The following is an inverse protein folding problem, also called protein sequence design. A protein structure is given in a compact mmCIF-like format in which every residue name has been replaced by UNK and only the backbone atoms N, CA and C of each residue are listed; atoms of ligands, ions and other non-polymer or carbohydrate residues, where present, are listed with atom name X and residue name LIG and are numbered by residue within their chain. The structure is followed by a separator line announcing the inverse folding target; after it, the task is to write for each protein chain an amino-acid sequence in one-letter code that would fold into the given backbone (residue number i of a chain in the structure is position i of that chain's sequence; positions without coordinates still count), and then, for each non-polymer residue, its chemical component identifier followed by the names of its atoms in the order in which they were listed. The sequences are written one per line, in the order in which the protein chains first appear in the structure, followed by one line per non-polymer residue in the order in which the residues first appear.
data_IF_242898249834
#
_entry.id   IF_242898249834
#
_cell.length_a   1.000
_cell.length_b   1.000
_cell.length_c   1.000
_cell.angle_alpha   90.00
_cell.angle_beta   90.00
_cell.angle_gamma   90.00
#
_symmetry.space_group_name_H-M   'P 1'
#
loop_
_entity.id
_entity.type
_entity.pdbx_description
1 polymer ?
#
# COMPACT_ATOMS: atom_id res chain seq x y z
N UNK A 1 -15.23 2.70 -16.26
CA UNK A 1 -14.07 1.45 -17.26
C UNK A 1 -15.00 1.06 -18.21
N UNK A 2 -14.43 0.42 -19.54
CA UNK A 2 -15.13 0.60 -20.59
C UNK A 2 -16.20 -0.95 -20.34
N UNK A 3 -15.85 -1.76 -19.58
CA UNK A 3 -16.67 -2.68 -18.62
C UNK A 3 -18.31 -2.16 -18.28
N UNK A 4 -17.80 -1.24 -16.90
CA UNK A 4 -19.41 -0.58 -16.94
C UNK A 4 -20.01 -0.26 -17.67
N UNK A 5 -19.34 0.55 -18.74
CA UNK A 5 -19.96 1.40 -20.01
C UNK A 5 -21.01 0.38 -20.37
N UNK A 6 -20.08 -0.73 -21.23
CA UNK A 6 -21.20 -2.21 -22.23
C UNK A 6 -21.91 -2.65 -21.43
N UNK A 7 -21.60 -2.56 -19.82
CA UNK A 7 -22.89 -3.13 -18.65
C UNK A 7 -24.04 -2.24 -19.28
N UNK A 8 -24.07 -0.99 -18.88
CA UNK A 8 -25.37 -0.10 -18.69
C UNK A 8 -25.25 -0.23 -19.97
N UNK A 9 -24.63 0.16 -21.07
CA UNK A 9 -25.32 -0.25 -22.48
C UNK A 9 -26.30 -1.14 -22.80
N UNK A 10 -26.07 -2.16 -22.58
CA UNK A 10 -27.09 -3.55 -22.37
C UNK A 10 -28.20 -3.21 -21.10
N UNK A 11 -27.98 -2.84 -20.28
CA UNK A 11 -28.86 -2.75 -19.33
C UNK A 11 -29.94 -1.92 -19.92
N UNK A 12 -29.67 -0.61 -20.46
CA UNK A 12 -30.37 0.05 -21.28
C UNK A 12 -31.22 -0.48 -22.54
N UNK A 13 -30.53 -0.91 -23.48
CA UNK A 13 -31.12 -1.25 -24.38
C UNK A 13 -32.19 -3.19 -23.84
N UNK A 14 -31.81 -3.14 -22.89
CA UNK A 14 -32.99 -4.37 -22.65
C UNK A 14 -34.45 -3.28 -21.82
N UNK A 15 -34.01 -2.13 -21.02
CA UNK A 15 -35.16 -1.43 -21.14
C UNK A 15 -36.01 -0.40 -22.18
N UNK A 16 -35.12 -0.09 -23.26
CA UNK A 16 -35.64 0.36 -24.34
C UNK A 16 -36.42 -1.46 -25.29
N UNK A 17 -35.47 -2.22 -24.96
CA UNK A 17 -36.96 -3.01 -25.62
C UNK A 17 -38.07 -3.60 -25.34
N UNK A 18 -38.04 -3.49 -23.71
CA UNK A 18 -39.36 -3.68 -23.01
C UNK A 18 -40.19 -2.14 -23.52
N UNK A 19 -39.76 -0.89 -23.04
CA UNK A 19 -40.95 -0.06 -23.74
C UNK A 19 -41.14 -0.11 -24.79
N UNK A 20 -40.45 -0.73 -26.16
CA UNK A 20 -41.03 -1.29 -27.66
C UNK A 20 -42.12 -2.01 -26.99
N UNK A 21 -42.50 -2.78 -26.08
CA UNK A 21 -43.32 -4.33 -26.42
C UNK A 21 -42.44 -5.31 -26.45
N UNK A 22 -41.36 -5.36 -26.90
CA UNK A 22 -40.46 -5.91 -27.76
C UNK A 22 -39.92 -7.27 -26.73
N UNK A 23 -39.72 -6.81 -25.42
CA UNK A 23 -39.33 -7.90 -24.43
C UNK A 23 -40.78 -7.41 -23.26
N UNK A 24 -41.11 -8.70 -22.51
CA UNK A 24 -42.04 -8.49 -21.70
C UNK A 24 -41.15 -7.83 -20.78
N UNK A 25 -42.23 -7.30 -19.54
CA UNK A 25 -41.54 -5.91 -18.52
C UNK A 25 -41.03 -7.64 -17.25
N UNK A 26 -39.56 -7.38 -16.78
CA UNK A 26 -38.93 -8.40 -15.69
C UNK A 26 -37.98 -7.39 -15.12
N UNK A 27 -37.83 -7.56 -13.69
CA UNK A 27 -37.02 -6.80 -13.57
C UNK A 27 -35.46 -7.68 -14.17
N UNK A 28 -34.75 -6.63 -14.84
CA UNK A 28 -32.96 -6.85 -15.22
C UNK A 28 -31.87 -7.82 -14.03
N UNK A 29 -31.58 -8.83 -14.33
CA UNK A 29 -30.75 -9.57 -13.58
C UNK A 29 -29.17 -8.40 -13.35
N UNK A 30 -28.69 -9.27 -12.86
CA UNK A 30 -26.75 -8.44 -13.05
C UNK A 30 -26.52 -8.97 -14.50
N UNK A 31 -25.73 -8.21 -15.04
CA UNK A 31 -25.48 -8.52 -16.56
C UNK A 31 -24.27 -9.04 -15.96
N UNK A 32 -23.86 -10.03 -16.83
CA UNK A 32 -22.24 -10.97 -16.59
C UNK A 32 -21.77 -10.05 -18.18
N UNK A 33 -20.48 -9.63 -17.96
CA UNK A 33 -19.41 -9.14 -19.23
C UNK A 33 -18.41 -9.92 -18.94
N UNK A 34 -18.02 -11.00 -19.95
CA UNK A 34 -16.36 -11.50 -19.45
C UNK A 34 -15.67 -11.22 -21.48
N UNK A 35 -14.58 -11.94 -20.95
CA UNK A 35 -13.82 -12.15 -22.17
C UNK A 35 -14.21 -12.89 -22.92
N UNK A 36 -14.61 -13.30 -24.38
CA UNK A 36 -14.85 -14.75 -24.71
C UNK A 36 -13.10 -15.55 -25.06
N UNK A 37 -13.35 -16.56 -25.16
CA UNK A 37 -12.25 -17.52 -24.87
C UNK A 37 -11.14 -17.64 -26.80
N UNK A 38 -11.67 -17.60 -27.47
CA UNK A 38 -11.70 -17.44 -28.85
C UNK A 38 -11.68 -15.90 -29.42
N UNK A 39 -10.55 -15.29 -30.15
CA UNK A 39 -10.72 -14.17 -30.68
C UNK A 39 -11.42 -13.44 -31.25
N UNK A 40 -12.23 -14.34 -32.70
CA UNK A 40 -13.15 -14.02 -33.55
C UNK A 40 -14.32 -13.43 -33.20
N UNK A 41 -14.56 -13.97 -31.48
CA UNK A 41 -15.98 -13.56 -30.55
C UNK A 41 -15.63 -11.76 -30.30
N UNK A 42 -14.85 -11.29 -30.60
CA UNK A 42 -14.13 -9.48 -30.09
C UNK A 42 -13.69 -9.83 -28.62
N UNK A 43 -13.92 -8.44 -28.41
CA UNK A 43 -13.05 -8.38 -26.88
C UNK A 43 -14.12 -8.73 -25.76
N UNK A 44 -15.37 -8.89 -25.61
CA UNK A 44 -16.71 -8.84 -24.99
C UNK A 44 -17.28 -9.71 -25.17
N UNK A 45 -18.02 -10.28 -24.18
CA UNK A 45 -19.29 -11.39 -24.63
C UNK A 45 -19.97 -11.44 -23.69
N UNK A 46 -21.72 -11.21 -23.52
CA UNK A 46 -22.50 -11.41 -22.40
C UNK A 46 -23.36 -12.40 -23.00
N UNK A 47 -23.38 -13.33 -21.84
CA UNK A 47 -24.92 -14.96 -22.17
C UNK A 47 -25.87 -14.27 -21.17
N UNK A 48 -26.24 -13.05 -20.90
CA UNK A 48 -27.18 -12.60 -20.54
C UNK A 48 -28.83 -12.71 -20.90
N UNK A 49 -28.84 -12.84 -22.26
CA UNK A 49 -29.94 -13.59 -23.12
C UNK A 49 -30.30 -14.75 -22.72
N UNK A 50 -29.41 -15.93 -22.31
CA UNK A 50 -29.80 -17.46 -21.60
C UNK A 50 -30.53 -17.02 -20.40
N UNK A 51 -30.23 -16.13 -19.74
CA UNK A 51 -30.57 -16.09 -18.36
C UNK A 51 -32.26 -15.33 -18.56
N UNK A 52 -32.11 -14.54 -19.60
CA UNK A 52 -33.36 -13.68 -19.29
C UNK A 52 -34.34 -14.63 -20.47
N UNK A 53 -33.93 -15.61 -21.12
CA UNK A 53 -34.61 -16.40 -21.58
C UNK A 53 -36.31 -17.30 -21.15
N UNK A 54 -35.64 -17.71 -20.06
CA UNK A 54 -36.91 -18.08 -18.88
C UNK A 54 -37.63 -16.89 -18.46
N UNK A 55 -37.24 -15.70 -17.99
CA UNK A 55 -38.21 -14.31 -17.75
C UNK A 55 -38.79 -14.03 -18.87
N UNK A 56 -38.65 -14.00 -19.87
CA UNK A 56 -39.34 -13.61 -21.22
C UNK A 56 -39.99 -14.40 -21.95
N UNK A 57 -39.60 -15.80 -21.52
CA UNK A 57 -40.43 -16.92 -22.11
C UNK A 57 -40.19 -16.66 -23.55
N UNK A 58 -38.91 -16.73 -24.33
CA UNK A 58 -38.96 -16.55 -25.37
C UNK A 58 -37.41 -17.24 -25.56
N UNK A 59 -37.32 -17.49 -26.98
CA UNK A 59 -35.75 -18.08 -27.31
C UNK A 59 -34.59 -17.13 -27.18
N UNK A 60 -33.45 -17.49 -26.47
CA UNK A 60 -32.46 -16.93 -26.01
C UNK A 60 -31.90 -16.41 -27.11
N UNK A 61 -31.84 -17.04 -28.68
CA UNK A 61 -31.49 -16.05 -29.88
C UNK A 61 -32.21 -14.58 -30.31
N UNK A 62 -33.50 -15.21 -30.09
CA UNK A 62 -34.32 -13.95 -30.40
C UNK A 62 -34.52 -12.82 -29.02
N UNK A 63 -33.79 -12.71 -28.09
CA UNK A 63 -33.53 -11.88 -27.22
C UNK A 63 -32.50 -11.19 -27.28
N UNK A 64 -31.21 -12.12 -27.80
CA UNK A 64 -30.71 -11.56 -28.47
C UNK A 64 -30.33 -10.49 -29.80
N UNK A 65 -30.86 -11.11 -30.61
CA UNK A 65 -31.62 -10.49 -31.86
C UNK A 65 -32.00 -8.72 -30.93
N UNK A 66 -33.60 -8.94 -30.52
CA UNK A 66 -33.46 -8.10 -30.39
C UNK A 66 -32.77 -6.67 -29.36
N UNK A 67 -32.49 -6.98 -28.27
CA UNK A 67 -31.18 -6.78 -27.64
C UNK A 67 -30.58 -6.01 -28.39
N UNK A 68 -29.78 -6.73 -29.63
CA UNK A 68 -28.63 -6.13 -29.94
C UNK A 68 -29.24 -4.96 -31.13
N UNK A 69 -30.33 -5.31 -31.36
CA UNK A 69 -30.85 -4.34 -32.26
C UNK A 69 -31.01 -2.75 -31.53
N UNK A 70 -31.39 -2.72 -30.09
CA UNK A 70 -31.89 -1.58 -29.46
C UNK A 70 -30.44 -1.09 -28.88
N UNK A 71 -29.36 -1.83 -29.06
CA UNK A 71 -28.03 -0.85 -28.22
C UNK A 71 -27.73 0.32 -29.30
N UNK A 72 -27.88 1.41 -28.38
CA UNK A 72 -27.31 2.81 -29.02
C UNK A 72 -25.75 2.44 -29.53
N UNK A 73 -25.83 3.38 -31.01
CA UNK A 73 -23.93 3.23 -31.72
C UNK A 73 -23.39 4.22 -30.63
N UNK A 74 -22.16 3.90 -30.47
CA UNK A 74 -21.32 4.19 -29.41
C UNK A 74 -19.91 4.80 -30.57
N UNK A 75 -19.14 5.40 -29.93
CA UNK A 75 -17.66 5.48 -30.96
C UNK A 75 -16.68 4.94 -30.16
N UNK A 76 -16.82 3.40 -29.29
CA UNK A 76 -16.15 2.90 -28.41
C UNK A 76 -16.26 1.25 -28.85
N UNK A 77 -17.40 1.22 -29.36
CA UNK A 77 -18.13 -0.58 -30.18
C UNK A 77 -17.75 -0.12 -31.68
N UNK A 78 -16.93 -1.34 -32.46
CA UNK A 78 -16.67 -1.64 -33.87
C UNK A 78 -17.91 -2.39 -34.37
N UNK A 79 -18.20 -3.71 -33.64
CA UNK A 79 -18.93 -4.80 -34.10
C UNK A 79 -19.48 -5.31 -32.70
N UNK A 80 -20.73 -5.48 -32.94
CA UNK A 80 -21.53 -6.39 -32.09
C UNK A 80 -22.53 -7.44 -33.05
N UNK A 81 -22.36 -8.62 -32.30
CA UNK A 81 -22.80 -9.84 -33.18
C UNK A 81 -23.55 -10.86 -32.53
N UNK A 82 -24.73 -11.34 -32.45
CA UNK A 82 -25.07 -11.81 -31.99
C UNK A 82 -25.00 -13.98 -32.29
N UNK A 83 -24.55 -14.40 -31.48
CA UNK A 83 -24.05 -16.01 -31.53
C UNK A 83 -24.85 -16.97 -30.79
N UNK A 84 -24.79 -18.05 -31.48
CA UNK A 84 -25.28 -19.14 -30.84
C UNK A 84 -24.74 -19.71 -29.00
N UNK A 85 -25.54 -20.13 -28.69
CA UNK A 85 -27.01 -20.15 -28.38
C UNK A 85 -27.65 -19.16 -27.96
N UNK A 86 -27.23 -17.53 -27.86
CA UNK A 86 -27.75 -16.22 -27.66
C UNK A 86 -26.87 -15.79 -26.80
N UNK A 87 -25.53 -15.80 -27.06
CA UNK A 87 -24.33 -14.70 -26.76
C UNK A 87 -24.57 -13.60 -27.58
N UNK A 88 -24.23 -12.25 -27.06
CA UNK A 88 -23.74 -10.98 -27.93
C UNK A 88 -22.20 -10.48 -27.33
N UNK A 89 -21.66 -10.55 -28.51
CA UNK A 89 -20.08 -10.23 -28.64
C UNK A 89 -20.44 -9.14 -29.22
N UNK A 90 -18.77 -8.50 -28.32
CA UNK A 90 -18.95 -7.06 -28.88
C UNK A 90 -17.04 -6.94 -28.87
N UNK A 91 -16.63 -6.74 -30.10
CA UNK A 91 -15.49 -5.90 -30.54
C UNK A 91 -15.37 -4.37 -30.74
N UNK A 92 -14.16 -3.67 -29.93
CA UNK A 92 -13.96 -2.63 -29.36
C UNK A 92 -13.76 -1.97 -30.98
N UNK A 93 -13.77 -0.29 -31.50
CA UNK A 93 -13.45 -0.07 -31.87
C UNK A 93 -11.85 0.22 -32.05
N UNK A 94 -11.03 0.02 -33.23
CA UNK A 94 -9.67 0.20 -33.90
C UNK A 94 -9.40 1.41 -33.51
N UNK A 95 -10.06 2.61 -34.14
CA UNK A 95 -9.82 3.65 -33.77
C UNK A 95 -10.17 4.16 -32.28
N UNK A 96 -10.98 3.48 -32.02
CA UNK A 96 -11.38 4.22 -29.97
C UNK A 96 -9.77 3.47 -29.22
N UNK A 97 -9.64 2.39 -29.74
CA UNK A 97 -8.24 1.67 -28.77
C UNK A 97 -7.24 2.34 -28.91
N UNK A 98 -6.79 3.19 -30.57
CA UNK A 98 -5.65 3.47 -31.02
C UNK A 98 -5.73 5.09 -29.52
N UNK A 99 -7.08 5.58 -29.70
CA UNK A 99 -7.38 6.76 -28.87
C UNK A 99 -6.59 6.63 -27.53
N UNK A 100 -7.25 5.51 -27.16
CA UNK A 100 -6.72 5.30 -25.39
C UNK A 100 -5.07 5.28 -25.17
N UNK A 101 -4.60 4.36 -26.31
CA UNK A 101 -2.75 4.48 -25.98
C UNK A 101 -2.47 6.07 -25.99
N UNK A 102 -2.91 6.84 -26.59
CA UNK A 102 -2.69 8.26 -26.39
C UNK A 102 -3.10 9.19 -25.00
N UNK A 103 -4.32 8.69 -24.65
CA UNK A 103 -4.86 8.93 -23.20
C UNK A 103 -3.85 8.38 -22.08
N UNK A 104 -3.31 6.90 -22.45
CA UNK A 104 -2.11 6.36 -21.34
C UNK A 104 -1.23 7.43 -21.69
N UNK A 105 -0.52 7.25 -22.77
CA UNK A 105 0.63 8.50 -23.13
C UNK A 105 0.89 9.64 -22.00
N UNK A 106 -0.71 10.62 -22.48
CA UNK A 106 -1.18 11.66 -21.63
C UNK A 106 -0.70 11.48 -20.13
N UNK A 107 -1.73 10.81 -19.82
CA UNK A 107 -1.84 10.47 -18.28
C UNK A 107 -0.51 9.83 -17.79
N UNK A 108 0.04 9.82 -18.15
CA UNK A 108 1.43 9.04 -17.77
C UNK A 108 1.25 8.15 -16.61
N UNK A 109 2.84 8.43 -15.65
CA UNK A 109 2.22 7.50 -14.30
C UNK A 109 1.01 7.97 -13.17
N UNK A 110 0.09 8.83 -13.66
CA UNK A 110 -1.38 8.71 -12.77
C UNK A 110 -2.32 7.97 -13.42
N UNK A 111 -2.45 7.58 -14.93
CA UNK A 111 -2.81 6.79 -15.73
C UNK A 111 -3.43 5.45 -14.53
N UNK A 112 -4.69 4.99 -14.28
CA UNK A 112 -4.90 4.02 -13.19
C UNK A 112 -5.08 4.19 -12.31
N UNK A 113 -4.70 5.90 -11.97
CA UNK A 113 -5.37 6.87 -10.46
C UNK A 113 -7.02 6.78 -10.42
N UNK A 114 -7.30 6.38 -9.13
CA UNK A 114 -8.84 6.49 -8.69
C UNK A 114 -9.16 7.75 -7.60
N UNK A 115 -10.30 8.13 -7.50
CA UNK A 115 -10.37 8.96 -6.53
C UNK A 115 -11.52 8.76 -5.30
N UNK A 116 -10.87 7.43 -5.16
CA UNK A 116 -12.04 6.38 -4.14
C UNK A 116 -11.89 7.31 -2.64
N UNK A 117 -10.77 7.82 -2.61
CA UNK A 117 -10.10 8.24 -0.96
C UNK A 117 -10.40 9.91 -1.26
N UNK A 118 -11.20 10.27 -1.87
CA UNK A 118 -11.25 11.88 -2.11
C UNK A 118 -10.37 12.45 -1.28
N UNK A 119 -9.10 12.51 -1.55
CA UNK A 119 -8.01 13.41 -0.60
C UNK A 119 -8.47 13.32 0.96
N UNK A 120 -8.92 11.99 1.49
CA UNK A 120 -8.69 11.57 2.93
C UNK A 120 -7.73 11.24 3.62
N UNK A 121 -7.13 12.19 4.27
CA UNK A 121 -5.47 11.85 5.08
C UNK A 121 -5.81 10.31 5.49
N UNK A 122 -4.73 9.49 5.49
CA UNK A 122 -4.16 8.17 6.02
C UNK A 122 -2.80 8.07 6.23
N UNK A 123 -2.74 7.56 7.51
CA UNK A 123 -1.17 7.42 7.71
C UNK A 123 -1.10 5.94 7.95
N UNK A 124 -0.05 5.74 7.35
CA UNK A 124 0.98 3.97 7.72
C UNK A 124 2.14 4.16 7.84
N UNK A 125 1.84 3.68 9.41
CA UNK A 125 3.06 2.78 10.44
C UNK A 125 3.85 1.89 9.67
N UNK A 126 4.81 1.66 9.35
CA UNK A 126 5.56 0.70 8.71
C UNK A 126 6.97 0.36 9.21
N UNK A 127 7.64 -1.20 9.47
CA UNK A 127 8.33 -1.61 10.00
C UNK A 127 8.89 -1.06 11.54
N UNK A 128 9.32 0.15 11.35
CA UNK A 128 9.36 0.49 13.32
C UNK A 128 9.52 -0.28 14.09
N UNK A 129 11.00 -0.68 13.75
CA UNK A 129 12.20 -1.79 14.09
C UNK A 129 12.91 -1.10 15.33
N UNK A 130 12.95 -1.84 16.38
CA UNK A 130 13.62 -0.89 17.56
C UNK A 130 15.45 -0.47 17.13
N UNK A 131 15.51 0.43 17.16
CA UNK A 131 16.99 0.73 16.67
C UNK A 131 18.03 0.67 17.57
N UNK A 132 18.26 -0.79 18.15
CA UNK A 132 19.21 -1.41 18.27
C UNK A 132 20.12 -2.49 17.99
N UNK A 133 19.68 -2.37 16.66
CA UNK A 133 20.56 -3.19 15.35
C UNK A 133 20.08 -2.81 14.05
N UNK A 134 20.49 -3.78 13.24
CA UNK A 134 20.27 -3.67 11.95
C UNK A 134 18.86 -4.24 11.49
N UNK A 135 18.39 -3.71 10.26
CA UNK A 135 16.92 -4.41 10.07
C UNK A 135 17.22 -6.07 8.94
N UNK A 136 16.59 -6.77 9.74
CA UNK A 136 15.86 -8.10 9.65
C UNK A 136 15.43 -8.41 7.88
N UNK A 137 15.80 -9.50 7.72
CA UNK A 137 14.28 -9.88 6.87
C UNK A 137 13.11 -9.90 7.05
N UNK A 138 12.66 -10.17 8.07
CA UNK A 138 11.22 -9.83 8.83
C UNK A 138 11.02 -8.20 8.97
N UNK A 139 11.79 -7.55 8.93
CA UNK A 139 11.90 -6.12 8.31
C UNK A 139 12.06 -5.59 7.47
N UNK A 140 12.45 -6.01 6.38
CA UNK A 140 12.44 -5.83 5.01
C UNK A 140 11.01 -6.28 4.24
N UNK A 141 10.37 -7.51 4.93
CA UNK A 141 9.28 -8.09 4.36
C UNK A 141 7.70 -6.81 4.91
N UNK A 142 7.98 -6.94 6.01
CA UNK A 142 6.79 -5.37 6.29
C UNK A 142 7.16 -4.29 5.98
N UNK A 143 8.31 -3.79 5.34
CA UNK A 143 8.68 -2.76 4.54
C UNK A 143 8.31 -2.86 2.96
N UNK A 144 8.01 -3.81 2.63
CA UNK A 144 7.87 -3.89 1.24
C UNK A 144 5.99 -4.12 1.41
N UNK A 145 5.32 -4.48 2.16
CA UNK A 145 4.15 -4.80 2.38
C UNK A 145 3.36 -3.11 3.00
N UNK A 146 4.20 -2.47 3.76
CA UNK A 146 3.63 -1.28 3.92
C UNK A 146 3.93 -0.16 3.22
N UNK A 147 4.87 -0.46 2.53
CA UNK A 147 5.00 0.63 1.02
C UNK A 147 4.11 0.21 -0.12
N UNK A 148 4.11 -1.03 -0.19
CA UNK A 148 2.70 -1.38 -1.15
C UNK A 148 1.36 -0.64 -0.70
N UNK A 149 1.12 -0.76 0.25
CA UNK A 149 -0.59 -0.39 0.99
C UNK A 149 0.06 1.30 0.52
N UNK A 150 0.98 1.72 0.98
CA UNK A 150 1.06 3.12 0.88
C UNK A 150 0.86 3.87 -0.59
N UNK A 151 1.37 2.98 -1.73
CA UNK A 151 1.44 3.20 -2.95
C UNK A 151 0.02 3.19 -3.93
N UNK A 152 -0.48 1.73 -3.13
CA UNK A 152 -2.27 1.59 -3.41
C UNK A 152 -3.19 2.56 -2.62
N UNK A 153 -2.92 2.64 -1.31
CA UNK A 153 -3.51 3.98 -1.05
C UNK A 153 -3.38 5.55 -1.73
N UNK A 154 -2.18 5.56 -2.31
CA UNK A 154 -1.77 7.10 -3.16
C UNK A 154 -2.73 7.26 -4.16
N UNK A 155 -2.60 5.83 -5.01
CA UNK A 155 -2.85 5.63 -6.40
C UNK A 155 -4.73 5.80 -6.52
N UNK A 156 -5.68 5.13 -4.63
CA UNK A 156 -7.09 5.29 -4.68
C UNK A 156 -7.39 6.45 -4.42
N UNK A 157 -6.56 7.57 -4.33
CA UNK A 157 -6.50 9.37 -4.02
C UNK A 157 -6.89 9.27 -3.11
N UNK A 158 -6.57 8.91 -1.66
CA UNK A 158 -6.23 9.24 -0.37
C UNK A 158 -4.83 10.35 -0.42
N UNK A 159 -4.95 10.60 0.84
CA UNK A 159 -3.52 11.91 1.23
C UNK A 159 -2.63 10.90 2.32
N UNK A 160 -1.77 10.69 1.69
CA UNK A 160 -0.94 8.93 2.46
C UNK A 160 0.39 9.48 2.76
N UNK A 161 0.29 9.38 3.97
CA UNK A 161 2.22 9.97 5.18
C UNK A 161 2.12 8.38 5.71
N UNK A 162 3.13 7.98 5.06
CA UNK A 162 4.66 6.93 5.63
C UNK A 162 5.29 7.44 7.02
N UNK A 163 5.04 6.77 8.07
CA UNK A 163 5.37 6.86 9.58
C UNK A 163 6.68 5.92 9.47
N UNK A 164 7.60 6.49 10.20
CA UNK A 164 8.68 5.36 11.11
C UNK A 164 8.38 5.57 12.44
N UNK A 165 7.80 4.92 13.09
CA UNK A 165 8.04 5.04 14.89
C UNK A 165 9.47 4.87 15.10
N UNK A 166 10.31 5.44 16.27
CA UNK A 166 11.60 5.32 16.20
C UNK A 166 11.04 5.02 17.94
N UNK A 167 10.97 3.43 18.36
CA UNK A 167 11.13 3.45 20.28
C UNK A 167 12.56 3.74 20.51
N UNK A 168 13.06 5.06 20.65
CA UNK A 168 14.67 5.76 21.17
C UNK A 168 14.37 5.23 22.51
N UNK A 169 13.45 4.76 23.36
CA UNK A 169 13.52 4.68 25.22
C UNK A 169 13.10 3.78 25.70
N UNK A 170 13.20 3.54 27.09
CA UNK A 170 13.27 2.09 27.86
C UNK A 170 14.40 1.18 28.40
N UNK A 171 14.27 0.40 28.70
CA UNK A 171 15.29 -0.87 28.75
C UNK A 171 16.20 -1.34 27.74
N UNK A 172 15.65 -1.31 26.45
CA UNK A 172 16.38 -1.73 25.57
C UNK A 172 17.41 -0.77 25.26
N UNK A 173 17.02 0.48 25.02
CA UNK A 173 18.33 1.46 24.80
C UNK A 173 19.09 2.19 25.69
N UNK A 174 18.55 1.74 27.37
CA UNK A 174 19.38 1.55 28.06
C UNK A 174 20.69 0.41 28.01
N UNK A 175 19.94 -0.88 27.65
CA UNK A 175 21.17 -1.87 27.62
C UNK A 175 21.41 -1.77 26.36
N UNK A 176 21.33 -1.28 25.14
CA UNK A 176 22.52 -1.01 23.49
C UNK A 176 22.91 0.11 24.50
N UNK A 177 22.90 0.98 25.15
CA UNK A 177 24.02 2.20 25.80
C UNK A 177 25.03 1.39 26.61
N UNK A 178 24.89 0.21 27.33
CA UNK A 178 25.66 0.20 28.35
C UNK A 178 26.67 -1.22 27.30
N UNK A 179 25.95 -1.64 26.44
CA UNK A 179 26.76 -2.78 25.64
C UNK A 179 27.77 -1.62 24.80
N UNK A 180 27.17 -0.72 24.03
CA UNK A 180 27.83 0.14 22.94
C UNK A 180 28.94 0.82 23.86
N UNK A 181 29.07 1.28 25.39
CA UNK A 181 30.25 1.62 25.86
C UNK A 181 31.20 0.45 26.05
N UNK A 182 30.62 -0.64 26.53
CA UNK A 182 31.63 -1.63 27.11
C UNK A 182 32.20 -1.75 25.30
N UNK A 183 31.72 -1.84 24.58
CA UNK A 183 32.35 -2.38 22.78
C UNK A 183 33.45 -1.41 22.28
N UNK A 184 33.17 -0.12 22.63
CA UNK A 184 33.75 0.94 22.41
C UNK A 184 35.16 0.92 23.01
N UNK A 185 35.28 0.63 24.72
CA UNK A 185 35.90 0.50 25.88
C UNK A 185 36.77 -0.79 25.40
N UNK A 186 36.55 -1.77 24.90
CA UNK A 186 37.50 -2.74 24.48
C UNK A 186 37.92 -2.52 22.92
N UNK A 187 37.40 -1.87 22.44
CA UNK A 187 38.25 -1.15 21.08
C UNK A 187 39.59 -0.31 21.20
N UNK A 188 39.41 -0.20 22.43
CA UNK A 188 40.69 0.95 23.00
C UNK A 188 41.65 0.20 23.98
N UNK A 189 41.45 -1.05 23.87
CA UNK A 189 42.55 -2.09 24.64
C UNK A 189 42.34 -2.18 26.36
N UNK A 190 40.48 -1.68 26.55
CA UNK A 190 39.99 -1.92 27.94
C UNK A 190 39.53 -3.07 28.08
N UNK A 191 39.40 -3.82 29.05
CA UNK A 191 39.04 -5.24 29.50
C UNK A 191 37.83 -4.36 30.36
N UNK A 192 36.30 -4.81 29.76
CA UNK A 192 35.25 -3.94 29.92
C UNK A 192 34.15 -4.71 29.71
N UNK A 193 33.80 -5.68 30.89
CA UNK A 193 32.57 -7.05 30.53
C UNK A 193 31.19 -6.23 29.34
N UNK A 194 30.40 -6.88 29.33
CA UNK A 194 29.25 -6.61 28.40
C UNK A 194 28.40 -7.48 29.32
N UNK A 195 26.96 -6.46 29.08
CA UNK A 195 26.43 -6.61 30.14
C UNK A 195 25.87 -8.35 29.47
N UNK A 196 25.12 -8.89 30.70
CA UNK A 196 24.93 -10.30 30.70
C UNK A 196 23.48 -10.39 29.51
N UNK A 197 22.72 -9.76 29.74
CA UNK A 197 21.49 -9.46 28.54
C UNK A 197 21.81 -8.35 27.03
N UNK A 198 23.11 -8.04 27.35
CA UNK A 198 23.69 -7.05 25.96
C UNK A 198 23.80 -7.79 24.68
N UNK A 199 23.67 -7.05 23.87
CA UNK A 199 23.53 -7.09 22.14
C UNK A 199 25.21 -8.07 21.65
N UNK A 200 24.93 -9.05 21.33
CA UNK A 200 26.09 -9.57 21.05
C UNK A 200 26.51 -9.66 19.71
N UNK A 201 25.83 -9.07 18.87
CA UNK A 201 25.64 -9.52 17.21
C UNK A 201 27.15 -8.33 16.77
N UNK A 202 28.21 -8.66 15.82
CA UNK A 202 29.24 -8.25 15.30
C UNK A 202 28.96 -6.87 15.11
N UNK A 203 27.63 -6.44 14.63
CA UNK A 203 27.38 -4.97 14.12
C UNK A 203 27.78 -3.96 15.24
N UNK A 204 27.95 -4.32 16.79
CA UNK A 204 28.03 -3.84 17.72
C UNK A 204 29.53 -3.66 18.20
N UNK A 205 30.51 -4.45 17.80
CA UNK A 205 31.89 -4.74 18.04
C UNK A 205 32.24 -3.57 16.74
N UNK A 206 31.36 -3.53 15.51
CA UNK A 206 31.88 -2.47 14.47
C UNK A 206 31.68 -1.17 15.02
N UNK A 207 30.58 -0.88 15.49
CA UNK A 207 30.08 0.49 15.96
C UNK A 207 30.70 0.70 16.91
N UNK A 208 31.05 0.13 18.38
CA UNK A 208 32.26 0.74 19.09
C UNK A 208 33.36 0.96 18.30
N UNK A 209 33.84 0.33 17.58
CA UNK A 209 35.53 0.46 16.72
C UNK A 209 35.12 1.89 16.29
N UNK A 210 34.09 1.89 15.22
CA UNK A 210 33.80 3.24 14.64
C UNK A 210 33.86 4.57 15.62
N UNK A 211 33.04 4.62 16.66
CA UNK A 211 33.13 5.80 17.74
C UNK A 211 34.20 5.39 18.27
N UNK A 212 35.12 4.99 18.45
CA UNK A 212 36.51 4.87 18.93
C UNK A 212 37.29 5.65 18.26
N UNK A 213 37.26 5.70 16.51
CA UNK A 213 38.64 5.70 15.36
C UNK A 213 38.05 7.60 15.72
N UNK A 214 36.70 7.70 15.84
CA UNK A 214 36.18 8.77 15.36
C UNK A 214 36.06 10.05 16.69
N UNK A 215 35.92 9.68 18.26
CA UNK A 215 36.06 10.41 19.07
C UNK A 215 37.30 9.63 20.06
N UNK A 216 38.56 8.79 19.45
CA UNK A 216 39.12 8.66 20.62
C UNK A 216 38.48 7.67 21.78
N UNK A 217 39.55 8.31 23.15
CA UNK A 217 39.38 8.03 24.33
C UNK A 217 38.13 8.80 25.44
N UNK A 218 37.66 10.00 24.31
CA UNK A 218 36.89 10.81 25.18
C UNK A 218 35.70 10.33 26.37
N UNK A 219 34.98 9.47 25.77
CA UNK A 219 34.11 8.37 26.83
C UNK A 219 34.88 8.12 27.96
N UNK A 220 36.18 7.53 28.17
CA UNK A 220 37.14 6.90 28.88
C UNK A 220 37.50 7.82 30.20
N UNK A 221 37.28 9.45 29.72
CA UNK A 221 38.32 9.96 30.66
C UNK A 221 36.88 10.64 31.24
N UNK A 222 35.36 10.22 31.26
CA UNK A 222 34.15 11.04 31.91
C UNK A 222 33.51 9.76 32.54
N UNK A 223 32.48 10.37 33.61
CA UNK A 223 31.68 9.66 34.74
C UNK A 223 30.73 8.54 34.00
N UNK A 224 31.34 7.67 34.26
CA UNK A 224 30.12 6.66 33.56
C UNK A 224 29.04 6.93 33.49
N UNK A 225 28.55 7.31 34.02
CA UNK A 225 27.04 7.91 34.25
C UNK A 225 26.44 8.70 33.31
N UNK A 226 27.54 9.83 33.22
CA UNK A 226 27.33 10.54 32.06
C UNK A 226 27.74 9.68 30.37
N UNK A 227 28.75 8.85 30.58
CA UNK A 227 29.99 8.38 29.33
C UNK A 227 28.79 7.32 28.53
N UNK A 228 28.11 6.67 29.34
CA UNK A 228 27.05 5.71 28.82
C UNK A 228 25.61 6.28 27.45
N UNK A 229 24.86 7.19 28.76
CA UNK A 229 24.24 7.69 27.81
C UNK A 229 24.23 8.94 26.46
N UNK A 230 25.22 9.78 26.34
CA UNK A 230 26.11 10.33 25.27
C UNK A 230 26.66 9.47 24.32
N UNK A 231 27.06 8.26 24.53
CA UNK A 231 27.76 6.94 23.57
C UNK A 231 26.72 6.80 23.12
N UNK A 232 25.68 6.52 23.55
CA UNK A 232 24.30 5.95 23.09
C UNK A 232 23.31 6.35 21.71
N UNK A 233 23.59 7.80 22.02
CA UNK A 233 22.90 8.96 21.14
C UNK A 233 23.88 9.17 20.28
N UNK A 234 25.26 8.47 20.02
CA UNK A 234 26.19 8.42 18.91
C UNK A 234 25.74 7.11 18.14
N UNK A 235 25.69 6.10 19.03
CA UNK A 235 25.30 4.51 18.10
C UNK A 235 24.01 5.09 17.43
N UNK A 236 22.91 5.41 18.08
CA UNK A 236 21.96 5.41 17.85
C UNK A 236 21.67 5.90 16.58
N UNK A 237 21.78 7.21 16.48
CA UNK A 237 21.97 8.01 15.21
C UNK A 237 22.49 7.32 14.17
N UNK A 238 23.54 6.66 14.55
CA UNK A 238 24.80 6.11 12.92
C UNK A 238 23.81 4.21 12.78
N UNK A 239 22.77 3.74 14.03
CA UNK A 239 21.96 2.47 13.30
C UNK A 239 20.71 3.55 13.06
N UNK A 240 19.79 4.29 13.25
CA UNK A 240 19.21 4.96 12.54
C UNK A 240 19.04 5.38 10.92
N UNK A 241 20.32 5.64 10.85
CA UNK A 241 20.96 6.26 9.43
C UNK A 241 21.41 4.91 8.39
N UNK A 242 21.75 4.02 8.90
CA UNK A 242 21.54 2.64 8.13
C UNK A 242 20.57 2.10 8.12
N UNK A 243 19.61 2.27 9.11
CA UNK A 243 18.27 1.61 8.65
C UNK A 243 17.59 2.69 7.79
N UNK A 244 17.60 4.01 7.95
CA UNK A 244 17.03 4.31 6.73
C UNK A 244 18.38 4.64 4.75
N UNK A 245 19.17 4.44 5.20
CA UNK A 245 20.02 3.94 4.15
C UNK A 245 19.41 2.60 3.19
N UNK A 246 19.21 1.50 4.06
CA UNK A 246 18.62 0.30 3.73
C UNK A 246 17.61 -0.12 3.24
N UNK A 247 16.70 1.27 3.82
CA UNK A 247 15.40 1.07 2.95
C UNK A 247 14.68 1.99 1.80
N UNK A 248 16.18 2.84 2.11
CA UNK A 248 16.38 4.03 0.65
C UNK A 248 16.95 2.71 -0.60
N UNK A 249 17.45 2.06 0.02
CA UNK A 249 17.76 0.71 -1.65
C UNK A 249 16.76 0.00 -1.72
N UNK A 250 15.62 0.16 -1.11
CA UNK A 250 13.96 -0.20 -1.20
C UNK A 250 13.50 0.46 -2.40
N UNK A 251 13.89 1.38 -2.26
CA UNK A 251 12.60 2.81 -2.54
C UNK A 251 11.99 3.47 -1.91
N UNK A 252 12.47 2.84 -0.79
CA UNK A 252 11.20 3.46 0.65
C UNK A 252 11.75 4.78 1.21
N UNK A 253 10.44 5.53 1.35
CA UNK A 253 10.91 6.58 2.25
C UNK A 253 9.59 7.29 3.02
N UNK A 254 9.97 7.65 3.82
CA UNK A 254 9.34 7.59 5.05
C UNK A 254 8.48 9.68 4.82
N UNK A 255 7.64 10.05 5.32
CA UNK A 255 7.54 11.40 5.42
C UNK A 255 7.56 11.72 7.02
N UNK A 256 7.81 11.10 7.89
CA UNK A 256 8.13 11.33 9.44
C UNK A 256 8.86 10.40 10.02
N UNK A 257 9.77 9.88 10.62
CA UNK A 257 10.46 9.69 11.73
C UNK A 257 9.84 9.63 13.23
N UNK A 258 9.14 9.31 13.94
CA UNK A 258 8.63 10.04 14.73
C UNK A 258 9.25 9.42 16.37
N UNK A 259 10.04 9.99 17.14
CA UNK A 259 10.89 9.81 18.17
C UNK A 259 9.43 9.17 19.70
N UNK A 260 9.55 8.00 20.03
CA UNK A 260 8.61 7.78 21.33
C UNK A 260 9.13 8.50 22.40
N UNK A 261 10.39 9.25 22.52
CA UNK A 261 11.24 9.76 23.17
C UNK A 261 10.42 11.32 23.62
N UNK A 262 9.74 11.82 21.93
CA UNK A 262 9.46 13.09 22.24
C UNK A 262 8.24 13.07 23.11
N UNK A 263 7.13 12.32 23.13
CA UNK A 263 6.15 12.03 23.97
C UNK A 263 6.33 12.65 24.97
N UNK A 264 7.41 12.17 25.88
CA UNK A 264 7.28 12.78 27.74
C UNK A 264 8.27 14.05 27.41
N UNK A 265 8.84 14.28 26.28
CA UNK A 265 9.56 15.97 26.72
C UNK A 265 8.70 17.10 26.61
N UNK A 266 8.01 16.46 25.36
CA UNK A 266 6.85 17.61 25.52
C UNK A 266 5.90 17.86 26.21
N UNK A 267 5.58 16.24 27.29
CA UNK A 267 4.18 16.62 28.04
C UNK A 267 2.61 15.54 27.63
N UNK A 268 2.91 15.26 26.32
CA UNK A 268 2.03 14.56 25.26
C UNK A 268 1.66 13.39 26.16
N UNK A 269 2.79 11.95 27.19
CA UNK A 269 2.26 11.12 27.56
C UNK A 269 1.40 11.41 28.70
N UNK A 270 1.89 12.67 29.52
CA UNK A 270 1.63 12.88 30.74
C UNK A 270 0.28 13.66 30.69
N UNK A 271 -0.40 14.22 29.64
CA UNK A 271 -1.76 14.60 29.50
C UNK A 271 -2.47 13.61 28.66
N UNK A 272 -2.25 12.79 28.23
CA UNK A 272 -3.25 11.30 27.40
C UNK A 272 -3.28 10.12 29.27
N UNK A 273 -1.78 9.70 29.63
CA UNK A 273 -2.16 9.59 31.24
C UNK A 273 -3.32 10.48 32.16
N UNK A 274 -2.91 11.73 32.11
CA UNK A 274 -4.70 12.13 33.17
C UNK A 274 -5.70 12.24 32.37
N UNK A 275 -5.89 12.18 31.52
CA UNK A 275 -7.29 11.80 30.43
C UNK A 275 -8.10 10.52 30.72
N UNK A 276 -6.89 9.41 30.84
CA UNK A 276 -7.69 8.15 30.71
C UNK A 276 -7.35 7.97 32.63
N UNK A 277 -6.93 8.75 33.25
CA UNK A 277 -7.58 8.62 34.80
C UNK A 277 -8.26 9.28 35.07
N UNK A 278 -8.74 10.57 34.30
CA UNK A 278 -9.87 11.16 34.95
C UNK A 278 -10.82 10.48 34.44
N UNK A 279 -11.01 9.76 33.03
CA UNK A 279 -12.23 8.97 32.59
C UNK A 279 -12.46 8.22 32.94
N UNK A 280 -11.74 7.24 34.08
CA UNK A 280 -11.47 6.14 34.82
C UNK A 280 -11.01 4.78 34.14
N UNK A 281 -9.99 4.94 32.86
CA UNK A 281 -10.05 3.54 32.27
C UNK A 281 -8.58 3.24 33.24
N UNK A 282 -7.43 4.25 34.13
CA UNK A 282 -6.26 3.29 34.77
C UNK A 282 -6.24 4.08 35.84
#
# INVERSE_FOLDING_TARGET
MIKDEIVQLIAKAIEDAQGRDELPAFDVPPIPLEHPKQAEHGDYATPICLQLAKLARMAPMKIAEIVAACLPQTDYLGRVEVAPPGYINFALDEGWLARQVEEILAAGPSFGDLDLGKGRRVQVEFVSANPTGPLTVGSGRNAAIGDTLANVLAAAGYDVRREYYVNDRGTQIELFNETLYARYAQALGRDEPIPERGYRGTYMIELGRQIAEEVGDKFLNMPRAEAIPAIGEIGLRKILQGIEEDLALMGIRYDSWFSERSLYEDGTFEEAMAILRRDGYV
#
